data_IF_120429206111
#
_entry.id   IF_120429206111
#
_cell.length_a   1.000
_cell.length_b   1.000
_cell.length_c   1.000
_cell.angle_alpha   90.00
_cell.angle_beta   90.00
_cell.angle_gamma   90.00
#
_symmetry.space_group_name_H-M   'P 1'
#
loop_
_entity.id
_entity.type
_entity.pdbx_description
1 polymer ?
#
# COMPACT_ATOMS: atom_id res chain seq x y z
N UNK A 1 55.42 26.99 -29.66
CA UNK A 1 55.46 26.21 -28.49
C UNK A 1 54.48 26.41 -27.44
N UNK A 2 55.14 27.62 -26.62
CA UNK A 2 53.85 28.22 -25.79
C UNK A 2 52.44 27.88 -26.01
N UNK A 3 51.78 28.40 -26.81
CA UNK A 3 50.12 28.14 -27.24
C UNK A 3 49.90 26.78 -27.18
N UNK A 4 50.57 25.94 -27.52
CA UNK A 4 49.92 24.26 -27.51
C UNK A 4 50.59 23.63 -25.91
N UNK A 5 50.83 24.26 -25.12
CA UNK A 5 51.25 23.85 -23.53
C UNK A 5 50.32 24.54 -22.88
N UNK A 6 49.96 26.06 -23.00
CA UNK A 6 48.38 26.22 -22.78
C UNK A 6 47.10 26.09 -23.03
N UNK A 7 47.20 25.43 -24.50
CA UNK A 7 46.16 24.42 -24.75
C UNK A 7 45.83 23.05 -24.27
N UNK A 8 46.87 22.33 -23.86
CA UNK A 8 47.00 20.92 -22.70
C UNK A 8 46.83 21.14 -21.93
N UNK A 9 47.43 22.31 -21.17
CA UNK A 9 46.99 22.36 -19.45
C UNK A 9 45.15 22.92 -19.47
N UNK A 10 44.71 23.78 -19.89
CA UNK A 10 43.61 24.07 -20.18
C UNK A 10 42.54 22.66 -20.33
N UNK A 11 42.91 21.72 -21.28
CA UNK A 11 42.12 20.40 -21.08
C UNK A 11 42.42 19.33 -20.65
N UNK A 12 43.43 19.45 -19.67
CA UNK A 12 43.87 18.35 -18.32
C UNK A 12 42.80 19.02 -17.14
N UNK A 13 42.68 20.12 -17.16
CA UNK A 13 42.07 21.13 -16.11
C UNK A 13 40.30 21.03 -16.34
N UNK A 14 40.01 21.01 -17.48
CA UNK A 14 39.04 20.31 -17.62
C UNK A 14 38.22 19.22 -17.44
N UNK A 15 39.14 18.18 -17.59
CA UNK A 15 38.94 16.34 -17.15
C UNK A 15 39.09 16.54 -15.93
N UNK A 16 40.05 16.89 -15.30
CA UNK A 16 39.94 16.93 -13.64
C UNK A 16 38.58 17.45 -13.01
N UNK A 17 37.63 18.22 -13.43
CA UNK A 17 36.39 18.73 -12.67
C UNK A 17 35.41 17.94 -13.12
N UNK A 18 35.59 16.75 -14.08
CA UNK A 18 34.04 15.89 -13.96
C UNK A 18 33.97 14.91 -13.18
N UNK A 19 35.01 14.51 -12.31
CA UNK A 19 34.98 13.34 -11.49
C UNK A 19 34.90 12.98 -9.84
N UNK A 20 34.22 14.57 -9.74
CA UNK A 20 33.99 15.07 -8.02
C UNK A 20 32.67 14.53 -7.48
N UNK A 21 31.49 13.97 -8.08
CA UNK A 21 30.24 14.45 -7.41
C UNK A 21 29.76 12.81 -7.77
N UNK A 22 30.10 11.88 -8.15
CA UNK A 22 29.24 10.72 -7.77
C UNK A 22 29.42 10.02 -6.48
N UNK A 23 30.73 10.07 -5.64
CA UNK A 23 30.80 9.61 -3.97
C UNK A 23 29.98 10.62 -3.31
N UNK A 24 29.90 11.53 -3.61
CA UNK A 24 28.71 12.51 -2.45
C UNK A 24 27.30 12.12 -2.42
N UNK A 25 26.85 11.32 -3.30
CA UNK A 25 25.41 10.87 -3.77
C UNK A 25 25.14 9.70 -3.07
N UNK A 26 26.39 9.07 -2.65
CA UNK A 26 26.17 7.80 -1.91
C UNK A 26 26.18 8.15 -0.42
N UNK A 27 25.60 9.19 0.12
CA UNK A 27 25.44 8.88 1.74
C UNK A 27 25.04 8.18 2.47
N UNK A 28 24.73 7.65 3.18
CA UNK A 28 23.95 6.86 4.37
C UNK A 28 22.59 8.04 4.66
N UNK A 29 21.85 7.22 4.34
CA UNK A 29 20.17 8.07 5.10
C UNK A 29 20.64 9.10 6.67
N UNK A 30 20.23 10.12 6.31
CA UNK A 30 20.64 10.77 7.91
C UNK A 30 19.56 10.61 8.58
N UNK A 31 18.18 10.20 8.15
CA UNK A 31 17.00 9.58 9.31
C UNK A 31 17.67 8.33 9.32
N UNK A 32 17.85 7.56 10.91
CA UNK A 32 18.00 6.95 11.53
C UNK A 32 16.82 5.62 11.33
N UNK A 33 15.58 6.41 10.74
CA UNK A 33 14.08 4.97 10.16
C UNK A 33 14.33 4.68 8.73
N UNK A 34 15.52 5.43 8.12
CA UNK A 34 15.55 4.82 6.70
C UNK A 34 16.47 4.21 6.21
N UNK A 35 15.96 2.24 6.17
CA UNK A 35 16.77 1.21 6.15
C UNK A 35 17.31 1.99 4.44
N UNK A 36 18.48 1.38 4.42
CA UNK A 36 19.01 1.03 2.84
C UNK A 36 18.84 -0.31 2.50
N UNK A 37 18.84 -1.32 3.83
CA UNK A 37 18.58 -2.73 3.76
C UNK A 37 17.11 -3.16 4.75
N UNK A 38 16.53 -3.99 4.24
CA UNK A 38 15.24 -4.38 4.37
C UNK A 38 14.79 -5.91 4.44
N UNK A 39 14.57 -6.52 5.32
CA UNK A 39 14.57 -8.05 5.57
C UNK A 39 12.91 -8.28 4.87
N UNK A 40 12.60 -9.19 3.56
CA UNK A 40 11.85 -9.05 2.68
C UNK A 40 10.90 -9.87 3.73
N UNK A 41 10.90 -10.70 5.00
CA UNK A 41 9.66 -11.33 5.41
C UNK A 41 9.05 -10.37 6.08
N UNK A 42 9.50 -9.14 6.33
CA UNK A 42 9.28 -8.39 7.10
C UNK A 42 8.03 -7.08 6.39
N UNK A 43 8.61 -6.63 5.09
CA UNK A 43 7.78 -6.51 4.17
C UNK A 43 6.52 -7.33 3.70
N UNK A 44 6.55 -8.82 3.53
CA UNK A 44 5.72 -9.41 3.61
C UNK A 44 4.67 -9.48 4.90
N UNK A 45 5.07 -9.18 6.08
CA UNK A 45 4.56 -9.11 6.94
C UNK A 45 3.72 -7.87 7.01
N UNK A 46 4.27 -6.62 6.77
CA UNK A 46 3.79 -5.39 6.28
C UNK A 46 2.19 -5.14 5.68
N UNK A 47 2.42 -6.41 4.17
CA UNK A 47 1.50 -6.89 3.35
C UNK A 47 0.15 -6.89 4.55
N UNK A 48 0.22 -7.89 5.33
CA UNK A 48 -0.82 -8.05 6.21
C UNK A 48 -1.23 -7.30 7.25
N UNK A 49 -0.04 -6.37 8.04
CA UNK A 49 -0.15 -5.72 8.96
C UNK A 49 -0.83 -4.29 8.16
N UNK A 50 -1.52 -3.94 6.97
CA UNK A 50 -1.80 -2.90 6.68
C UNK A 50 -3.39 -3.18 6.89
N UNK A 51 -4.17 -4.09 6.61
CA UNK A 51 -5.02 -4.62 7.34
C UNK A 51 -5.84 -4.09 8.90
N UNK A 52 -4.99 -3.95 9.63
CA UNK A 52 -4.96 -3.92 10.93
C UNK A 52 -4.31 -2.76 11.25
N UNK A 53 -3.21 -2.17 10.88
CA UNK A 53 -2.78 -1.25 11.50
C UNK A 53 -2.27 0.13 10.22
N UNK A 54 -1.93 1.18 11.11
CA UNK A 54 -2.12 2.39 10.25
C UNK A 54 -1.08 3.38 10.39
N UNK A 55 -0.28 2.60 10.81
CA UNK A 55 1.30 2.95 10.62
C UNK A 55 2.13 2.44 11.12
N UNK A 56 3.34 2.51 11.43
CA UNK A 56 4.93 2.13 11.83
C UNK A 56 4.79 1.32 13.05
N UNK A 57 4.00 2.29 13.90
CA UNK A 57 4.16 2.10 15.38
C UNK A 57 2.63 1.63 15.88
N UNK A 58 1.70 1.58 14.86
CA UNK A 58 0.40 1.53 15.53
C UNK A 58 -0.28 2.23 15.40
N UNK A 59 -1.40 2.15 16.41
CA UNK A 59 -2.04 3.09 16.60
C UNK A 59 -1.54 4.88 17.17
N UNK A 60 -0.70 4.58 17.87
CA UNK A 60 0.10 6.13 18.49
C UNK A 60 1.46 6.30 17.60
N UNK A 61 1.60 5.80 16.26
CA UNK A 61 2.98 5.64 15.63
C UNK A 61 2.36 6.63 14.36
N UNK A 62 3.63 7.38 13.87
CA UNK A 62 3.52 8.17 12.63
C UNK A 62 2.62 7.18 11.98
N UNK A 63 1.59 7.77 11.64
CA UNK A 63 0.26 7.87 10.02
C UNK A 63 0.57 7.36 8.79
N UNK A 64 0.27 6.18 7.86
CA UNK A 64 0.98 5.90 6.57
C UNK A 64 -0.03 6.98 5.78
N UNK A 65 -1.16 7.45 6.50
CA UNK A 65 -2.05 8.41 5.54
C UNK A 65 -2.70 9.56 6.55
N UNK A 66 -3.24 10.99 5.69
CA UNK A 66 -3.82 11.76 6.88
C UNK A 66 -4.87 11.37 7.18
N UNK A 67 -5.01 11.30 8.56
CA UNK A 67 -6.05 11.14 9.31
C UNK A 67 -6.06 10.93 10.42
N UNK A 68 -6.62 10.56 11.44
CA UNK A 68 -6.48 10.14 13.06
C UNK A 68 -6.31 8.65 13.08
N UNK A 69 -4.90 9.11 13.75
CA UNK A 69 -4.47 7.49 13.45
C UNK A 69 -5.56 6.41 14.54
N UNK A 70 -5.32 4.74 13.49
CA UNK A 70 -6.33 3.97 13.75
C UNK A 70 -7.63 4.14 13.76
N UNK A 71 -7.86 5.07 13.26
CA UNK A 71 -9.33 5.32 12.87
C UNK A 71 -9.34 5.12 10.77
N UNK A 72 -8.36 4.99 10.66
CA UNK A 72 -7.86 4.92 9.08
C UNK A 72 -7.77 3.78 8.55
N UNK A 73 -7.95 3.04 9.28
CA UNK A 73 -7.04 1.14 9.25
C UNK A 73 -8.50 0.25 8.51
N UNK A 74 -7.72 -0.20 7.52
CA UNK A 74 -8.84 -1.04 6.51
C UNK A 74 -9.94 -1.84 7.17
N UNK A 75 -9.75 -2.77 8.36
CA UNK A 75 -11.03 -3.49 9.17
C UNK A 75 -11.58 -2.06 9.67
N UNK A 76 -11.23 -1.29 10.38
CA UNK A 76 -11.79 -0.08 11.14
C UNK A 76 -12.73 0.54 9.92
N UNK A 77 -12.04 0.80 9.10
CA UNK A 77 -13.43 1.46 7.84
C UNK A 77 -13.88 0.74 6.97
N UNK A 78 -13.76 -0.50 6.84
CA UNK A 78 -14.62 -1.21 6.01
C UNK A 78 -15.98 -1.75 6.91
N UNK A 79 -15.69 -2.09 8.20
CA UNK A 79 -16.51 -2.33 9.09
C UNK A 79 -17.51 -1.23 9.26
N UNK A 80 -16.91 0.17 9.77
CA UNK A 80 -17.88 1.21 9.69
C UNK A 80 -19.01 1.53 9.12
N UNK A 81 -18.49 1.05 7.68
CA UNK A 81 -19.47 1.22 6.48
C UNK A 81 -20.51 0.70 5.80
N UNK A 82 -19.88 -1.01 6.42
CA UNK A 82 -20.72 -2.01 6.47
C UNK A 82 -22.01 -2.26 7.78
N UNK A 83 -21.92 -1.66 8.22
CA UNK A 83 -22.28 -2.39 10.03
C UNK A 83 -23.12 -0.80 10.64
N UNK A 84 -21.93 0.66 10.84
CA UNK A 84 -22.93 1.36 11.54
C UNK A 84 -24.04 2.07 10.65
N UNK A 85 -24.28 1.67 9.49
CA UNK A 85 -25.76 1.94 8.80
C UNK A 85 -26.92 1.31 8.69
N UNK A 86 -26.69 -0.40 10.20
CA UNK A 86 -27.76 -0.73 9.83
C UNK A 86 -28.19 -0.87 11.29
N UNK A 87 -29.17 -1.46 11.64
CA UNK A 87 -29.61 -1.97 12.96
C UNK A 87 -29.37 -2.60 14.33
N UNK A 88 -28.16 -3.32 13.66
CA UNK A 88 -27.31 -4.17 14.50
C UNK A 88 -26.38 -3.76 15.63
N UNK A 89 -25.98 -3.16 15.36
CA UNK A 89 -24.56 -2.26 16.10
C UNK A 89 -25.09 -0.75 15.91
N UNK A 90 -24.95 0.02 17.48
CA UNK A 90 -25.07 1.42 17.54
C UNK A 90 -23.80 2.00 18.06
N UNK A 91 -23.56 3.00 17.48
CA UNK A 91 -21.96 3.76 17.83
C UNK A 91 -22.56 4.47 19.37
N UNK A 92 -21.94 4.38 20.75
CA UNK A 92 -22.02 4.78 21.61
C UNK A 92 -21.89 6.12 21.87
N UNK A 93 -20.82 6.64 21.14
CA UNK A 93 -19.91 8.17 21.16
C UNK A 93 -21.15 8.72 20.16
N UNK A 94 -22.48 9.42 20.79
CA UNK A 94 -23.36 9.77 19.63
C UNK A 94 -22.62 11.40 19.17
N UNK A 95 -22.34 11.93 19.93
CA UNK A 95 -21.08 13.32 19.53
C UNK A 95 -20.93 13.43 18.72
N UNK A 96 -19.66 12.30 17.85
CA UNK A 96 -19.28 12.13 17.07
C UNK A 96 -19.35 12.91 15.72
N UNK A 97 -19.32 13.83 15.43
CA UNK A 97 -19.75 14.44 14.09
C UNK A 97 -19.41 13.64 12.77
N UNK A 98 -18.17 12.92 12.45
CA UNK A 98 -17.86 12.49 12.18
C UNK A 98 -18.33 11.07 11.44
N UNK A 99 -19.54 10.30 12.65
CA UNK A 99 -19.82 9.44 12.49
C UNK A 99 -21.18 8.97 12.08
N UNK A 100 -22.19 10.70 12.85
CA UNK A 100 -23.35 10.90 12.75
C UNK A 100 -23.62 11.19 11.29
N UNK A 101 -22.91 10.89 10.28
CA UNK A 101 -23.83 11.21 8.94
C UNK A 101 -23.60 9.48 8.61
N UNK A 102 -22.85 8.67 8.66
CA UNK A 102 -23.03 7.35 8.86
C UNK A 102 -24.02 6.63 9.34
N UNK A 103 -24.31 6.48 10.73
CA UNK A 103 -25.29 6.09 11.48
C UNK A 103 -27.00 6.24 10.87
N UNK A 104 -27.41 7.65 10.67
CA UNK A 104 -27.80 8.41 9.81
C UNK A 104 -28.05 8.26 8.67
N UNK A 105 -27.32 7.63 8.05
CA UNK A 105 -27.52 7.03 6.55
C UNK A 105 -27.75 8.52 5.57
N UNK A 106 -26.35 9.51 6.03
CA UNK A 106 -26.95 10.96 5.27
C UNK A 106 -25.47 11.10 4.88
N UNK A 107 -24.23 10.59 4.65
CA UNK A 107 -22.97 10.65 4.05
C UNK A 107 -23.16 11.07 2.93
N UNK A 108 -21.97 12.09 2.25
CA UNK A 108 -21.57 12.20 1.34
C UNK A 108 -20.29 11.62 0.82
N UNK A 109 -20.06 12.20 -0.18
CA UNK A 109 -18.31 12.15 -0.95
C UNK A 109 -17.14 12.82 0.16
N UNK A 110 -17.91 14.03 1.11
CA UNK A 110 -17.54 14.93 1.70
C UNK A 110 -17.10 14.19 3.36
N UNK A 111 -17.92 13.32 3.29
CA UNK A 111 -17.93 12.73 4.97
C UNK A 111 -16.63 11.58 5.29
N UNK A 112 -15.60 12.27 6.25
CA UNK A 112 -14.23 11.77 6.54
C UNK A 112 -14.48 10.21 6.12
N UNK A 113 -15.10 9.16 6.85
CA UNK A 113 -15.04 7.72 7.38
C UNK A 113 -15.28 7.56 5.62
N UNK A 114 -15.84 8.14 4.68
CA UNK A 114 -16.02 7.63 3.36
C UNK A 114 -14.85 7.88 2.77
N UNK A 115 -14.01 9.18 3.00
CA UNK A 115 -12.74 9.26 2.53
C UNK A 115 -11.69 8.23 2.84
N UNK A 116 -11.55 8.32 4.48
CA UNK A 116 -10.85 7.58 4.76
C UNK A 116 -10.87 5.76 4.54
N UNK A 117 -11.61 5.56 4.19
CA UNK A 117 -11.97 3.79 3.73
C UNK A 117 -11.63 3.88 2.12
N UNK A 118 -12.23 4.87 1.34
CA UNK A 118 -11.64 5.11 0.19
C UNK A 118 -10.09 5.12 0.01
N UNK A 119 -9.45 6.23 0.77
CA UNK A 119 -8.20 6.52 0.76
C UNK A 119 -7.38 5.28 0.82
N UNK A 120 -7.82 4.31 2.54
CA UNK A 120 -7.06 3.02 2.85
C UNK A 120 -6.70 1.60 1.76
N UNK A 121 -8.35 1.70 1.10
CA UNK A 121 -8.29 0.92 -0.01
C UNK A 121 -7.24 1.09 -1.37
N UNK A 122 -7.10 2.39 -1.81
CA UNK A 122 -5.94 2.76 -2.73
C UNK A 122 -5.02 2.29 -2.46
N UNK A 123 -4.61 2.84 -1.24
CA UNK A 123 -3.17 2.99 -0.37
C UNK A 123 -2.49 1.20 -0.46
N UNK A 124 -3.35 0.46 -0.31
CA UNK A 124 -3.11 -0.75 0.12
C UNK A 124 -3.03 -1.61 -0.93
N UNK A 125 -3.68 -1.08 -2.42
CA UNK A 125 -3.82 -1.46 -3.50
C UNK A 125 -2.36 -1.33 -3.93
N UNK A 126 -1.87 0.01 -3.94
CA UNK A 126 -0.33 0.47 -4.27
C UNK A 126 0.73 -0.38 -3.38
N UNK A 127 0.36 -0.65 -2.13
CA UNK A 127 1.60 -0.87 -1.42
C UNK A 127 1.74 -2.48 -1.90
N UNK A 128 0.94 -3.16 -2.10
CA UNK A 128 0.57 -4.72 -2.54
C UNK A 128 1.27 -5.05 -4.15
N UNK A 129 0.74 -3.87 -4.84
CA UNK A 129 1.71 -3.53 -6.35
C UNK A 129 3.23 -3.50 -6.34
N UNK A 130 3.72 -2.67 -5.01
CA UNK A 130 4.72 -2.42 -4.93
C UNK A 130 5.36 -3.62 -5.05
N UNK A 131 5.27 -4.14 -4.31
CA UNK A 131 5.84 -5.49 -3.58
C UNK A 131 5.63 -6.80 -3.95
N UNK A 132 4.36 -7.17 -5.38
CA UNK A 132 4.03 -7.59 -6.37
C UNK A 132 5.55 -7.18 -7.14
N UNK A 133 5.45 -6.31 -7.70
CA UNK A 133 6.58 -5.81 -8.41
C UNK A 133 7.95 -5.63 -8.10
N UNK A 134 8.52 -5.70 -6.85
CA UNK A 134 9.99 -5.57 -7.07
C UNK A 134 10.13 -7.21 -6.25
N UNK A 135 9.17 -8.55 -5.74
CA UNK A 135 9.32 -9.59 -5.41
C UNK A 135 8.95 -9.92 -5.90
N UNK A 136 8.29 -10.35 -7.34
CA UNK A 136 7.99 -11.23 -8.48
C UNK A 136 9.39 -11.53 -8.69
N UNK A 137 9.45 -13.40 -9.06
CA UNK A 137 10.67 -13.94 -9.46
C UNK A 137 11.78 -13.91 -8.39
N UNK A 138 12.03 -13.31 -6.89
CA UNK A 138 12.28 -13.05 -6.12
C UNK A 138 11.94 -14.17 -4.62
N UNK A 139 10.71 -14.44 -4.65
CA UNK A 139 10.14 -14.91 -3.68
C UNK A 139 9.12 -16.33 -4.42
N UNK A 140 9.12 -17.44 -3.56
CA UNK A 140 7.83 -18.29 -3.93
C UNK A 140 6.84 -17.52 -4.70
N UNK A 141 6.06 -18.38 -4.99
CA UNK A 141 4.80 -17.93 -6.23
C UNK A 141 3.69 -18.22 -5.15
N UNK A 142 3.30 -18.90 -4.27
CA UNK A 142 2.50 -19.03 -3.12
C UNK A 142 2.52 -17.59 -2.27
N UNK A 143 4.11 -17.02 -1.68
CA UNK A 143 3.79 -16.23 -1.18
C UNK A 143 3.45 -14.46 -2.16
N UNK A 144 3.91 -14.73 -3.05
CA UNK A 144 3.07 -13.84 -4.48
C UNK A 144 1.70 -13.83 -4.34
N UNK A 145 1.10 -14.95 -4.24
CA UNK A 145 -0.14 -15.14 -4.67
C UNK A 145 -1.27 -14.49 -3.80
N UNK A 146 -0.81 -14.92 -2.50
CA UNK A 146 -1.13 -14.46 -1.16
C UNK A 146 -1.25 -12.96 -1.30
N UNK A 147 -0.06 -11.93 -1.48
CA UNK A 147 -0.34 -10.54 -1.99
C UNK A 147 -1.37 -10.65 -3.12
N UNK A 148 -1.27 -11.06 -3.89
CA UNK A 148 -2.29 -10.89 -4.97
C UNK A 148 -3.76 -10.97 -4.62
N UNK A 149 -3.93 -12.28 -3.57
CA UNK A 149 -5.25 -12.25 -2.79
C UNK A 149 -5.62 -10.75 -1.93
N UNK A 150 -4.67 -10.50 -1.23
CA UNK A 150 -4.69 -9.06 -0.61
C UNK A 150 -5.21 -7.90 -1.33
N UNK A 151 -4.49 -7.53 -2.15
CA UNK A 151 -4.85 -6.79 -3.22
C UNK A 151 -6.11 -7.16 -3.99
N UNK A 152 -6.39 -8.50 -4.52
CA UNK A 152 -7.94 -8.79 -4.99
C UNK A 152 -9.05 -8.52 -4.05
N UNK A 153 -8.74 -8.44 -2.42
CA UNK A 153 -9.58 -8.63 -1.50
C UNK A 153 -9.70 -6.48 -1.34
N UNK A 154 -8.89 -5.94 -1.59
CA UNK A 154 -8.99 -4.52 -1.95
C UNK A 154 -10.15 -4.12 -3.10
N UNK A 155 -9.72 -4.60 -3.92
CA UNK A 155 -10.79 -4.14 -4.87
C UNK A 155 -12.00 -4.91 -4.87
N UNK A 156 -12.37 -5.78 -4.36
CA UNK A 156 -13.77 -6.42 -3.92
C UNK A 156 -14.20 -5.56 -2.68
N UNK A 157 -13.69 -4.76 -1.95
CA UNK A 157 -14.01 -3.74 -0.88
C UNK A 157 -14.69 -2.39 -1.70
N UNK A 158 -13.69 -2.28 -2.90
CA UNK A 158 -14.00 -1.14 -3.70
C UNK A 158 -15.41 -1.26 -4.37
N UNK A 159 -15.54 -2.48 -4.75
CA UNK A 159 -16.94 -2.75 -5.72
C UNK A 159 -17.93 -2.88 -4.93
N UNK A 160 -17.72 -3.69 -3.85
CA UNK A 160 -19.45 -3.46 -2.27
C UNK A 160 -19.45 -2.08 -1.78
N UNK A 161 -18.59 -1.52 -1.71
CA UNK A 161 -18.86 -0.03 -0.86
C UNK A 161 -19.22 0.79 -2.89
N UNK A 162 -18.15 0.66 -2.93
CA UNK A 162 -18.09 1.93 -4.32
C UNK A 162 -18.77 1.82 -5.30
N UNK A 163 -18.80 0.52 -5.78
CA UNK A 163 -18.84 -0.04 -7.23
C UNK A 163 -17.76 0.54 -8.80
N UNK A 164 -17.01 0.70 -7.81
CA UNK A 164 -15.87 1.55 -8.90
C UNK A 164 -14.75 1.55 -8.52
N UNK A 165 -13.44 1.56 -8.82
CA UNK A 165 -12.01 1.47 -8.49
C UNK A 165 -11.39 2.35 -9.10
N UNK A 166 -10.11 2.93 -8.57
CA UNK A 166 -8.82 3.87 -9.05
C UNK A 166 -8.32 2.26 -9.45
N UNK A 167 -8.30 2.03 -10.96
CA UNK A 167 -8.10 0.34 -11.12
C UNK A 167 -5.96 0.25 -11.79
N UNK A 168 -5.29 0.01 -11.07
CA UNK A 168 -4.04 -0.37 -11.81
C UNK A 168 -2.92 -1.51 -10.75
N UNK A 169 -2.35 -2.14 -11.63
CA UNK A 169 -1.88 -3.23 -11.44
C UNK A 169 -0.47 -3.31 -10.98
N UNK A 170 0.00 -1.89 -11.87
CA UNK A 170 1.44 -1.85 -12.29
C UNK A 170 2.05 -0.90 -11.23
N UNK A 171 3.07 -0.39 -10.60
CA UNK A 171 3.73 0.26 -10.02
C UNK A 171 4.82 1.46 -11.00
N UNK A 172 4.26 2.21 -11.80
CA UNK A 172 4.96 2.87 -12.43
C UNK A 172 4.87 4.59 -12.24
N UNK A 173 4.05 4.93 -11.65
CA UNK A 173 3.56 6.48 -11.44
C UNK A 173 2.90 7.08 -12.14
N UNK A 174 1.94 6.91 -13.13
CA UNK A 174 0.97 6.85 -14.02
C UNK A 174 -0.40 6.56 -13.17
N UNK A 175 -1.32 7.78 -13.34
CA UNK A 175 -3.02 7.69 -13.01
C UNK A 175 -3.41 6.59 -13.37
N UNK A 176 -4.20 5.83 -12.37
CA UNK A 176 -4.99 4.80 -12.37
C UNK A 176 -5.89 5.19 -13.90
N UNK A 177 -6.67 3.80 -14.05
CA UNK A 177 -8.36 4.03 -14.67
C UNK A 177 -9.07 3.73 -13.89
N UNK A 178 -10.18 3.92 -14.45
CA UNK A 178 -11.38 3.71 -13.29
C UNK A 178 -11.69 2.38 -14.15
N UNK A 179 -12.23 1.47 -13.60
CA UNK A 179 -12.74 -0.01 -13.51
C UNK A 179 -14.24 -0.01 -12.71
N UNK A 180 -15.62 -0.08 -13.06
CA UNK A 180 -16.36 -0.11 -12.74
C UNK A 180 -17.57 -1.81 -13.16
N UNK A 181 -17.99 -1.83 -11.81
CA UNK A 181 -19.06 -2.66 -11.81
C UNK A 181 -18.55 -4.32 -12.20
N UNK A 182 -19.09 -4.41 -13.04
CA UNK A 182 -19.53 -6.26 -13.55
C UNK A 182 -17.65 -6.11 -14.22
N UNK A 183 -17.37 -5.07 -14.99
CA UNK A 183 -15.70 -4.93 -14.83
C UNK A 183 -14.60 -5.49 -13.93
N UNK A 184 -15.03 -4.61 -12.66
CA UNK A 184 -14.16 -5.10 -11.81
C UNK A 184 -14.11 -5.82 -11.10
N UNK A 185 -15.51 -6.60 -10.89
CA UNK A 185 -15.85 -7.96 -10.60
C UNK A 185 -15.74 -9.20 -11.69
N UNK A 186 -15.37 -8.88 -13.36
CA UNK A 186 -15.29 -10.23 -13.67
C UNK A 186 -13.33 -10.36 -13.51
N UNK A 187 -12.97 -9.26 -13.43
CA UNK A 187 -11.29 -9.09 -13.16
C UNK A 187 -10.91 -10.01 -11.83
N UNK A 188 -11.87 -9.45 -10.28
CA UNK A 188 -11.32 -10.22 -9.48
C UNK A 188 -11.85 -11.43 -9.16
N UNK A 189 -13.08 -11.91 -9.94
CA UNK A 189 -13.04 -13.33 -10.30
C UNK A 189 -11.80 -14.06 -11.13
N UNK A 190 -11.74 -13.66 -11.88
CA UNK A 190 -10.57 -13.74 -12.56
C UNK A 190 -9.10 -14.33 -11.92
N UNK A 191 -8.36 -13.09 -11.13
CA UNK A 191 -7.82 -12.82 -10.75
C UNK A 191 -7.93 -14.21 -9.45
N UNK A 192 -8.63 -14.11 -8.57
CA UNK A 192 -9.20 -15.36 -7.50
C UNK A 192 -8.76 -16.40 -8.59
N UNK A 193 -9.24 -16.67 -9.29
CA UNK A 193 -8.89 -18.36 -10.32
C UNK A 193 -8.08 -18.50 -10.68
N UNK A 194 -7.23 -17.50 -10.98
CA UNK A 194 -5.46 -17.76 -11.33
C UNK A 194 -4.97 -17.89 -10.38
N UNK A 195 -4.70 -17.16 -8.99
CA UNK A 195 -3.76 -17.69 -8.26
C UNK A 195 -4.65 -18.59 -6.77
N UNK A 196 -5.52 -19.06 -7.34
CA UNK A 196 -6.13 -20.27 -6.18
C UNK A 196 -5.10 -21.60 -6.62
N UNK A 197 -4.77 -21.86 -7.53
CA UNK A 197 -3.75 -23.30 -7.72
C UNK A 197 -2.37 -22.73 -7.04
N UNK A 198 -1.96 -21.89 -6.94
CA UNK A 198 -0.67 -21.19 -6.32
C UNK A 198 -0.72 -21.09 -4.98
N UNK A 199 -1.93 -21.23 -3.86
CA UNK A 199 -2.03 -20.95 -2.75
C UNK A 199 -1.82 -22.09 -2.29
N UNK A 200 -1.17 -21.98 -0.64
CA UNK A 200 -1.38 -23.57 -0.08
C UNK A 200 -2.34 -23.94 0.70
N UNK A 201 -2.50 -25.48 0.74
CA UNK A 201 -3.57 -25.73 1.05
C UNK A 201 -4.13 -25.58 2.51
N UNK A 202 -5.33 -25.09 2.83
CA UNK A 202 -6.25 -25.18 3.88
C UNK A 202 -5.43 -26.06 5.26
N UNK A 203 -5.21 -25.10 6.09
CA UNK A 203 -4.06 -25.50 7.17
C UNK A 203 -2.78 -25.62 7.26
N UNK A 204 -2.32 -25.32 6.09
CA UNK A 204 -0.76 -25.49 5.96
C UNK A 204 0.16 -23.75 6.65
N UNK A 205 -0.59 -22.76 6.32
CA UNK A 205 -0.38 -21.97 7.19
C UNK A 205 -0.72 -21.83 8.82
N UNK A 206 -1.11 -22.41 9.55
CA UNK A 206 -1.47 -22.65 10.90
C UNK A 206 -0.59 -23.36 11.79
N UNK A 207 0.84 -23.71 10.88
CA UNK A 207 1.72 -24.59 11.78
C UNK A 207 2.17 -23.30 12.87
N UNK A 208 2.03 -23.51 14.33
CA UNK A 208 2.51 -23.01 15.26
C UNK A 208 3.75 -22.71 15.49
N UNK A 209 4.70 -23.55 14.32
CA UNK A 209 5.72 -23.41 14.14
C UNK A 209 6.30 -21.71 13.05
N UNK A 210 5.89 -21.37 12.30
CA UNK A 210 5.84 -20.25 11.07
C UNK A 210 5.57 -19.27 11.97
N UNK A 211 4.52 -18.68 12.71
CA UNK A 211 4.10 -17.88 13.40
C UNK A 211 4.97 -17.98 14.88
N UNK A 212 6.28 -17.38 14.61
CA UNK A 212 7.11 -17.64 15.82
C UNK A 212 6.53 -16.43 16.96
N UNK A 213 7.33 -17.05 17.75
CA UNK A 213 6.64 -16.86 19.31
C UNK A 213 7.29 -15.89 19.85
#
# INVERSE_FOLDING_TARGET
MKHIILKSAALAFLTLGTMSCADDLNISPIDPQTSSSYDVKQLLAKQYASLGLTGQKGPDGNGDMSGDEGESGFYRTVFNLNELNTDEILWAWQDNEDMAPITNMAWTSASPRVNWCYQRLAYDVTLHNQFISEQTGKLPDDEIAEIRFLRALNYFEFLDLFRRAPFKLEFNGELPDEKVGIDLYNWIDQELTAIEPMMKEVGAYCNSKDFGR
#
